data_IF_553443026375
#
_entry.id   IF_553443026375
#
_cell.length_a   1.000
_cell.length_b   1.000
_cell.length_c   1.000
_cell.angle_alpha   90.00
_cell.angle_beta   90.00
_cell.angle_gamma   90.00
#
_symmetry.space_group_name_H-M   'P 1'
#
loop_
_entity.id
_entity.type
_entity.pdbx_description
1 polymer ?
#
# COMPACT_ATOMS: atom_id res chain seq x y z
N UNK A 1 -4.59 9.30 8.48
CA UNK A 1 -5.55 9.39 9.74
C UNK A 1 -5.84 7.92 9.96
N UNK A 2 -5.97 7.50 11.15
CA UNK A 2 -6.09 5.72 11.54
C UNK A 2 -7.90 5.59 11.61
N UNK A 3 -7.93 4.23 11.03
CA UNK A 3 -9.30 3.46 11.13
C UNK A 3 -10.23 3.82 11.76
N UNK A 4 -10.28 4.08 13.51
CA UNK A 4 -11.21 4.33 14.10
C UNK A 4 -11.46 5.72 13.72
N UNK A 5 -10.72 6.70 13.12
CA UNK A 5 -11.05 8.34 13.07
C UNK A 5 -11.96 8.30 11.20
N UNK A 6 -11.73 7.55 10.65
CA UNK A 6 -12.66 7.28 9.40
C UNK A 6 -13.86 6.10 9.70
N UNK A 7 -13.84 5.56 10.75
CA UNK A 7 -15.18 4.59 11.19
C UNK A 7 -16.38 5.84 12.26
N UNK A 8 -15.69 6.78 12.90
CA UNK A 8 -16.03 7.92 13.24
C UNK A 8 -17.07 8.60 12.09
N UNK A 9 -15.75 9.18 11.08
CA UNK A 9 -16.27 10.13 10.15
C UNK A 9 -17.58 9.43 9.28
N UNK A 10 -17.31 7.78 9.14
CA UNK A 10 -18.33 6.99 8.00
C UNK A 10 -19.36 7.54 9.07
N UNK A 11 -19.98 7.24 10.62
CA UNK A 11 -21.00 7.30 11.23
C UNK A 11 -21.28 8.73 11.35
N UNK A 12 -20.37 9.90 11.48
CA UNK A 12 -20.93 11.30 11.31
C UNK A 12 -21.38 11.85 10.02
N UNK A 13 -21.40 11.23 8.81
CA UNK A 13 -21.72 11.76 7.80
C UNK A 13 -22.87 10.93 7.35
N UNK A 14 -23.40 9.66 8.45
CA UNK A 14 -24.46 9.12 7.94
C UNK A 14 -25.42 9.17 8.89
N UNK A 15 -25.37 10.18 10.05
CA UNK A 15 -26.08 10.51 11.14
C UNK A 15 -26.22 9.13 11.96
N UNK A 16 -25.29 8.28 12.39
CA UNK A 16 -25.43 7.19 13.11
C UNK A 16 -24.64 7.54 14.44
N UNK A 17 -25.20 6.91 15.11
CA UNK A 17 -24.81 6.08 16.65
C UNK A 17 -24.08 4.58 16.66
N UNK A 18 -23.01 4.64 17.49
CA UNK A 18 -22.73 3.44 17.89
C UNK A 18 -23.51 2.02 17.82
N UNK A 19 -24.23 2.19 18.94
CA UNK A 19 -25.51 1.17 18.94
C UNK A 19 -26.27 1.06 17.63
N UNK A 20 -26.32 2.30 16.74
CA UNK A 20 -27.61 1.92 15.66
C UNK A 20 -26.33 1.11 14.80
N UNK A 21 -25.18 1.44 14.19
CA UNK A 21 -23.93 0.68 13.82
C UNK A 21 -24.12 -0.80 14.37
N UNK A 22 -23.98 -1.17 15.42
CA UNK A 22 -23.98 -2.66 15.91
C UNK A 22 -25.01 -2.73 15.26
N UNK A 23 -26.70 -2.47 15.30
CA UNK A 23 -27.50 -3.15 15.19
C UNK A 23 -27.85 -3.31 13.99
N UNK A 24 -26.89 -2.56 12.87
CA UNK A 24 -27.25 -2.93 11.09
C UNK A 24 -26.01 -3.74 11.08
N UNK A 25 -24.91 -3.79 11.56
CA UNK A 25 -23.72 -4.77 11.85
C UNK A 25 -24.07 -6.66 12.04
N UNK A 26 -25.33 -6.70 13.15
CA UNK A 26 -25.70 -7.51 14.05
C UNK A 26 -24.49 -8.11 14.47
N UNK A 27 -23.86 -7.17 15.78
CA UNK A 27 -22.65 -7.35 16.24
C UNK A 27 -23.41 -6.32 17.53
N UNK A 28 -22.50 -6.78 18.33
CA UNK A 28 -23.04 -6.29 20.34
C UNK A 28 -22.18 -4.63 20.09
N UNK A 29 -22.49 -4.07 20.54
CA UNK A 29 -22.23 -2.57 21.00
C UNK A 29 -20.39 -2.05 21.35
N UNK A 30 -20.07 -3.45 22.52
CA UNK A 30 -18.92 -3.12 22.58
C UNK A 30 -18.14 -3.59 21.37
N UNK A 31 -18.12 -4.14 20.23
CA UNK A 31 -17.57 -4.60 19.34
C UNK A 31 -16.79 -3.73 18.57
N UNK A 32 -18.00 -2.53 18.18
CA UNK A 32 -17.82 -1.32 17.86
C UNK A 32 -17.22 -0.34 18.64
N UNK A 33 -17.34 -0.16 19.58
CA UNK A 33 -16.59 0.53 20.77
C UNK A 33 -15.06 0.49 20.62
N UNK A 34 -14.59 -1.63 20.06
CA UNK A 34 -13.36 -1.70 20.06
C UNK A 34 -13.14 -1.48 19.00
N UNK A 35 -13.66 -1.18 18.00
CA UNK A 35 -13.17 -0.51 16.36
C UNK A 35 -12.68 0.68 16.42
N UNK A 36 -13.41 1.57 17.47
CA UNK A 36 -13.19 3.17 17.44
C UNK A 36 -12.19 3.18 18.88
N UNK A 37 -11.54 2.36 19.63
CA UNK A 37 -10.54 2.02 20.36
C UNK A 37 -9.28 1.57 19.88
N UNK A 38 -9.09 1.44 18.46
CA UNK A 38 -8.23 1.12 17.12
C UNK A 38 -7.56 -0.38 17.31
N UNK A 39 -8.90 -1.29 17.50
CA UNK A 39 -8.70 -2.96 17.37
C UNK A 39 -9.79 -3.06 15.84
N UNK A 40 -8.94 -3.54 14.78
CA UNK A 40 -9.29 -4.17 13.46
C UNK A 40 -10.15 -5.11 13.64
N UNK A 41 -11.49 -4.82 13.18
CA UNK A 41 -12.43 -5.92 12.87
C UNK A 41 -11.99 -6.88 11.77
N UNK A 42 -12.18 -8.47 12.01
CA UNK A 42 -11.85 -9.32 11.04
C UNK A 42 -12.71 -9.16 9.64
N UNK A 43 -12.15 -10.21 8.65
CA UNK A 43 -12.40 -9.51 7.24
C UNK A 43 -13.81 -9.44 6.73
N UNK A 44 -14.68 -10.71 7.83
CA UNK A 44 -16.52 -10.77 7.70
C UNK A 44 -16.94 -9.56 8.11
N UNK A 45 -16.22 -9.08 8.94
CA UNK A 45 -16.85 -7.44 9.61
C UNK A 45 -16.79 -6.70 8.86
N UNK A 46 -15.25 -6.93 8.44
CA UNK A 46 -15.14 -4.88 7.27
C UNK A 46 -15.54 -5.21 6.14
N UNK A 47 -16.22 -6.29 5.66
CA UNK A 47 -16.68 -6.53 3.97
C UNK A 47 -17.94 -5.96 4.61
N UNK A 48 -18.96 -6.60 5.48
CA UNK A 48 -20.39 -5.99 6.02
C UNK A 48 -20.36 -4.78 6.32
N UNK A 49 -19.19 -3.91 7.07
CA UNK A 49 -18.86 -2.42 6.83
C UNK A 49 -19.15 -2.18 5.54
N UNK A 50 -18.66 -2.63 4.74
CA UNK A 50 -18.24 -1.90 3.86
C UNK A 50 -19.65 -1.35 3.03
N UNK A 51 -20.25 -2.80 3.01
CA UNK A 51 -21.66 -2.46 2.50
C UNK A 51 -22.75 -2.14 3.18
N UNK A 52 -22.63 -1.88 4.74
CA UNK A 52 -23.73 -1.05 5.56
C UNK A 52 -23.22 0.18 5.05
N UNK A 53 -22.03 0.46 5.25
CA UNK A 53 -21.65 2.09 4.84
C UNK A 53 -21.92 2.74 3.66
N UNK A 54 -21.71 1.83 2.59
CA UNK A 54 -21.44 2.01 1.27
C UNK A 54 -19.99 2.29 1.37
N UNK A 55 -19.35 2.70 1.90
CA UNK A 55 -17.75 3.05 1.50
C UNK A 55 -17.15 1.69 1.07
N UNK A 56 -16.07 1.61 0.03
CA UNK A 56 -15.04 0.57 0.19
C UNK A 56 -14.34 0.66 1.32
N UNK A 57 -13.95 -0.87 1.29
CA UNK A 57 -12.66 -1.00 2.00
C UNK A 57 -11.61 -0.58 2.28
N UNK A 58 -11.02 0.04 1.27
CA UNK A 58 -9.82 0.97 1.63
C UNK A 58 -10.30 2.18 1.66
N UNK A 59 -11.68 2.45 1.82
CA UNK A 59 -11.52 4.27 2.38
C UNK A 59 -11.74 4.50 3.80
N UNK A 60 -11.83 3.11 4.10
CA UNK A 60 -11.42 3.34 5.81
C UNK A 60 -9.69 3.16 6.19
N UNK A 61 -9.04 2.37 5.02
CA UNK A 61 -7.83 2.28 5.44
C UNK A 61 -6.53 3.13 4.40
N UNK A 62 -7.37 4.05 3.66
CA UNK A 62 -6.94 5.07 2.27
C UNK A 62 -5.57 5.64 2.96
N UNK A 63 -5.61 5.61 4.79
CA UNK A 63 -3.79 6.27 5.20
C UNK A 63 -2.94 5.07 5.73
N UNK A 64 -3.66 3.70 5.85
CA UNK A 64 -2.94 2.86 6.36
C UNK A 64 -2.27 1.91 4.60
N UNK A 65 -3.04 1.87 3.94
CA UNK A 65 -2.49 1.75 2.58
C UNK A 65 -1.40 2.51 2.31
N UNK A 66 -1.16 3.88 2.75
CA UNK A 66 0.32 4.72 2.75
C UNK A 66 1.05 3.75 3.69
N UNK A 67 1.36 3.04 4.58
CA UNK A 67 1.95 2.22 5.93
C UNK A 67 2.12 0.58 5.22
N UNK A 68 1.11 -0.09 4.96
CA UNK A 68 1.35 -1.38 4.52
C UNK A 68 1.15 -1.95 3.27
N UNK A 69 0.77 -1.72 1.94
CA UNK A 69 0.78 -1.78 0.85
C UNK A 69 1.68 -1.19 -0.29
N UNK A 70 2.54 0.03 0.33
CA UNK A 70 3.39 0.91 0.17
C UNK A 70 4.89 0.62 0.44
N UNK A 71 4.69 -0.97 1.16
CA UNK A 71 6.16 -1.39 1.85
C UNK A 71 7.70 -2.02 0.90
N UNK A 72 6.93 -2.17 -0.11
CA UNK A 72 7.28 -2.84 -1.49
C UNK A 72 7.96 -1.86 -2.41
N UNK A 73 7.34 -0.75 -2.90
CA UNK A 73 7.68 0.04 -3.48
C UNK A 73 7.85 1.48 -3.56
N UNK A 74 7.71 1.77 -2.33
CA UNK A 74 7.65 3.48 -2.04
C UNK A 74 8.65 3.55 -0.87
N UNK A 75 9.78 2.84 -0.18
CA UNK A 75 10.83 2.21 0.58
C UNK A 75 11.69 3.30 -0.17
N UNK A 76 11.82 2.99 -1.69
CA UNK A 76 12.65 3.59 -2.52
C UNK A 76 12.36 5.34 -3.33
N UNK A 77 11.21 5.44 -3.09
CA UNK A 77 10.61 6.70 -3.65
C UNK A 77 10.72 8.05 -2.64
N UNK A 78 10.92 7.84 -1.05
CA UNK A 78 10.66 8.87 -0.04
C UNK A 78 11.54 9.31 0.15
N UNK A 79 12.87 9.55 -0.49
CA UNK A 79 14.15 9.92 -0.05
C UNK A 79 14.64 10.70 -1.07
N UNK A 80 13.86 11.07 -2.26
CA UNK A 80 14.01 11.87 -3.56
C UNK A 80 12.58 12.21 -4.07
N UNK A 81 12.64 13.04 -3.08
CA UNK A 81 11.38 14.36 -3.54
C UNK A 81 12.16 15.05 -4.81
N UNK A 82 12.81 14.89 -5.51
CA UNK A 82 13.66 15.16 -6.89
C UNK A 82 13.68 14.18 -7.82
N UNK A 83 13.08 13.67 -8.91
CA UNK A 83 13.63 13.24 -10.09
C UNK A 83 15.27 14.03 -10.39
N UNK A 84 16.13 13.05 -10.41
CA UNK A 84 17.46 13.51 -10.84
C UNK A 84 17.11 13.92 -12.51
N UNK A 85 17.99 14.14 -12.98
CA UNK A 85 17.75 14.83 -14.29
C UNK A 85 17.98 13.43 -15.20
N UNK A 86 18.77 12.66 -14.90
CA UNK A 86 18.55 11.50 -15.57
C UNK A 86 17.28 10.68 -15.48
N UNK A 87 16.77 10.78 -14.45
CA UNK A 87 15.26 10.07 -14.83
C UNK A 87 14.59 10.48 -14.76
N UNK A 88 14.36 11.99 -15.04
CA UNK A 88 13.40 12.52 -16.25
C UNK A 88 13.78 12.29 -17.56
N UNK A 89 14.64 12.16 -18.25
CA UNK A 89 15.65 11.99 -19.42
C UNK A 89 14.72 10.38 -19.78
N UNK A 90 14.90 9.97 -18.94
CA UNK A 90 14.00 8.39 -18.97
C UNK A 90 12.75 8.42 -18.88
N UNK A 91 11.88 9.45 -18.27
CA UNK A 91 10.46 9.50 -18.68
C UNK A 91 10.96 9.83 -20.03
N UNK A 92 10.74 11.10 -20.07
CA UNK A 92 10.60 11.55 -21.39
C UNK A 92 10.91 10.26 -23.12
N UNK A 93 11.97 9.60 -22.89
CA UNK A 93 12.60 8.85 -23.87
C UNK A 93 11.65 7.57 -24.00
N UNK A 94 11.01 7.12 -22.76
CA UNK A 94 9.87 5.78 -22.50
C UNK A 94 8.34 6.69 -23.26
N UNK A 95 8.21 7.73 -23.11
CA UNK A 95 6.95 8.54 -23.97
C UNK A 95 7.16 8.36 -25.07
N UNK A 96 8.61 8.69 -25.74
CA UNK A 96 8.80 8.89 -27.19
C UNK A 96 9.00 7.39 -27.79
N UNK A 97 9.08 6.16 -27.12
CA UNK A 97 9.23 5.19 -27.74
C UNK A 97 7.76 4.35 -27.89
N UNK A 98 8.03 3.30 -29.09
CA UNK A 98 6.56 2.08 -29.05
C UNK A 98 6.67 1.63 -27.79
N UNK A 99 5.65 1.15 -27.47
CA UNK A 99 5.48 0.24 -26.12
C UNK A 99 6.00 -1.19 -26.57
N UNK A 100 6.32 -1.41 -27.89
CA UNK A 100 7.19 -3.15 -28.36
C UNK A 100 8.66 -2.90 -27.29
N UNK A 101 9.09 -1.18 -27.98
CA UNK A 101 10.81 -1.20 -27.69
C UNK A 101 11.31 -1.09 -26.38
N UNK A 102 9.77 -0.62 -25.64
CA UNK A 102 9.95 0.31 -24.26
C UNK A 102 9.69 -1.36 -23.27
N UNK A 103 9.28 -2.49 -24.06
CA UNK A 103 8.83 -3.96 -23.08
C UNK A 103 10.50 -4.52 -23.44
N UNK A 104 10.86 -4.46 -24.75
CA UNK A 104 12.25 -5.22 -24.53
C UNK A 104 13.39 -4.31 -23.28
N UNK A 105 13.50 -3.04 -23.52
CA UNK A 105 14.44 -2.32 -22.83
C UNK A 105 14.20 -2.58 -21.46
N UNK A 106 13.02 -3.03 -20.97
CA UNK A 106 12.89 -3.27 -19.34
C UNK A 106 13.15 -4.84 -18.93
N UNK A 107 12.81 -5.66 -20.02
CA UNK A 107 13.19 -7.20 -20.05
C UNK A 107 14.81 -6.94 -20.35
N UNK A 108 15.41 -5.95 -20.91
CA UNK A 108 17.04 -6.44 -20.67
C UNK A 108 17.76 -5.88 -19.50
N UNK A 109 16.86 -4.48 -18.91
CA UNK A 109 17.34 -3.60 -17.87
C UNK A 109 16.88 -4.46 -16.53
N UNK A 110 15.95 -5.41 -16.31
CA UNK A 110 15.90 -6.92 -15.42
C UNK A 110 16.91 -7.66 -15.26
N UNK A 111 16.99 -8.15 -16.37
CA UNK A 111 18.08 -9.48 -16.47
C UNK A 111 19.54 -8.55 -15.94
N UNK A 112 20.10 -7.33 -16.45
CA UNK A 112 20.88 -6.76 -16.07
C UNK A 112 20.93 -6.76 -14.44
N UNK A 113 20.28 -6.04 -13.89
CA UNK A 113 19.75 -6.33 -12.84
C UNK A 113 20.20 -7.48 -11.66
N UNK A 114 19.16 -8.65 -12.35
CA UNK A 114 19.59 -9.62 -11.79
C UNK A 114 21.14 -10.54 -12.25
N UNK A 115 21.86 -10.33 -12.85
CA UNK A 115 22.60 -10.47 -12.93
C UNK A 115 23.42 -9.63 -12.12
N UNK A 116 23.69 -8.11 -12.06
CA UNK A 116 24.69 -7.53 -10.88
C UNK A 116 24.43 -7.99 -9.93
N UNK A 117 23.17 -8.13 -9.64
CA UNK A 117 22.68 -8.27 -8.13
C UNK A 117 23.39 -9.79 -7.59
N UNK A 118 22.96 -10.86 -8.52
CA UNK A 118 24.37 -12.11 -8.58
C UNK A 118 25.80 -12.13 -8.13
N UNK A 119 26.14 -11.54 -9.04
CA UNK A 119 27.78 -10.73 -9.27
C UNK A 119 28.27 -10.65 -8.19
N UNK A 120 27.54 -9.35 -6.87
CA UNK A 120 27.84 -8.73 -5.97
C UNK A 120 27.68 -9.64 -5.05
N UNK A 121 26.65 -10.67 -4.96
CA UNK A 121 26.45 -11.71 -3.92
C UNK A 121 27.76 -12.67 -4.12
N UNK A 122 28.59 -13.34 -5.13
CA UNK A 122 29.28 -14.17 -5.65
C UNK A 122 30.65 -13.27 -4.76
N UNK A 123 30.98 -11.92 -5.45
CA UNK A 123 31.93 -11.21 -4.51
C UNK A 123 32.05 -11.15 -2.95
N UNK A 124 30.94 -11.11 -2.77
CA UNK A 124 30.78 -11.26 -1.15
C UNK A 124 30.75 -12.22 -0.39
N UNK A 125 30.35 -13.18 -0.99
CA UNK A 125 30.92 -14.93 -0.83
C UNK A 125 32.29 -15.24 -0.61
N UNK A 126 32.70 -14.80 -1.43
CA UNK A 126 34.00 -14.65 -2.14
C UNK A 126 35.25 -13.88 -1.06
N UNK A 127 34.49 -12.91 -0.52
CA UNK A 127 35.60 -12.31 0.72
C UNK A 127 35.14 -12.74 1.74
N UNK A 128 33.97 -13.32 1.96
CA UNK A 128 33.76 -13.87 3.47
C UNK A 128 35.04 -15.77 3.25
N UNK A 129 35.19 -16.11 2.42
CA UNK A 129 35.88 -16.91 2.60
C UNK A 129 37.46 -17.06 2.58
N UNK A 130 37.71 -15.61 2.87
CA UNK A 130 38.96 -15.15 2.92
C UNK A 130 39.73 -14.65 4.06
N UNK A 131 38.78 -14.61 5.10
CA UNK A 131 38.96 -14.06 6.47
C UNK A 131 38.66 -15.19 7.38
#
# INVERSE_FOLDING_TARGET
MSFPKRLQQALDELGWNQSELARRMGVKPQSVQGWLKNVIPRMDKLKKLSEVTGKPLDWFFSHQLQNQEKKSYETFHKEKNTLTEKQKLILELFEALPESDVNLILKELEIKKTFYEKKIAELLNQKKNIV
#
